data_IF_049328425034
#
_entry.id   IF_049328425034
#
_cell.length_a   1.000
_cell.length_b   1.000
_cell.length_c   1.000
_cell.angle_alpha   90.00
_cell.angle_beta   90.00
_cell.angle_gamma   90.00
#
_symmetry.space_group_name_H-M   'P 1'
#
loop_
_entity.id
_entity.type
_entity.pdbx_description
1 polymer ?
#
# COMPACT_ATOMS: atom_id res chain seq x y z
N UNK A 1 -1.57 7.55 -10.82
CA UNK A 1 -1.83 8.77 -9.98
C UNK A 1 -3.25 7.66 -9.30
N UNK A 2 -3.80 8.01 -8.02
CA UNK A 2 -4.89 7.94 -7.54
C UNK A 2 -5.88 8.73 -8.44
N UNK A 3 -6.49 7.67 -9.18
CA UNK A 3 -8.27 8.68 -9.74
C UNK A 3 -8.55 9.36 -8.73
N UNK A 4 -9.62 10.79 -8.89
CA UNK A 4 -10.25 10.87 -7.78
C UNK A 4 -11.51 10.82 -7.93
N UNK A 5 -12.21 11.06 -6.57
CA UNK A 5 -13.40 10.43 -5.74
C UNK A 5 -14.61 10.93 -6.68
N UNK A 6 -14.43 11.95 -7.68
CA UNK A 6 -15.76 12.19 -8.89
C UNK A 6 -15.47 11.73 -9.80
N UNK A 7 -14.19 11.16 -10.45
CA UNK A 7 -14.68 10.34 -11.02
C UNK A 7 -14.65 8.75 -11.02
N UNK A 8 -14.38 8.30 -9.63
CA UNK A 8 -14.86 7.19 -9.14
C UNK A 8 -16.26 7.06 -9.21
N UNK A 9 -16.87 7.95 -8.49
CA UNK A 9 -18.30 8.36 -8.07
C UNK A 9 -19.25 8.22 -9.04
N UNK A 10 -18.63 7.89 -10.91
CA UNK A 10 -19.08 8.38 -11.62
C UNK A 10 -19.28 7.29 -12.21
N UNK A 11 -18.95 5.86 -11.88
CA UNK A 11 -19.23 3.92 -12.06
C UNK A 11 -19.77 3.70 -11.20
N UNK A 12 -20.06 4.65 -9.90
CA UNK A 12 -21.18 3.86 -8.91
C UNK A 12 -22.92 4.27 -9.20
N UNK A 13 -23.15 3.50 -9.16
CA UNK A 13 -24.91 3.75 -8.62
C UNK A 13 -24.55 4.10 -7.42
N UNK A 14 -26.11 5.41 -6.83
CA UNK A 14 -25.78 5.77 -5.60
C UNK A 14 -26.28 5.60 -4.85
N UNK A 15 -26.45 3.67 -4.86
CA UNK A 15 -26.52 2.82 -4.09
C UNK A 15 -25.19 2.20 -3.66
N UNK A 16 -24.40 1.49 -4.63
CA UNK A 16 -23.37 1.23 -4.58
C UNK A 16 -22.03 2.60 -3.49
N UNK A 17 -22.58 3.64 -4.52
CA UNK A 17 -21.84 4.64 -3.46
C UNK A 17 -21.81 4.53 -2.42
N UNK A 18 -23.47 4.53 -1.63
CA UNK A 18 -23.98 4.61 -0.34
C UNK A 18 -23.37 3.33 0.43
N UNK A 19 -23.41 1.97 -0.44
CA UNK A 19 -22.34 0.94 0.49
C UNK A 19 -21.02 1.27 0.09
N UNK A 20 -20.20 1.53 -0.35
CA UNK A 20 -18.71 1.72 -0.40
C UNK A 20 -18.28 3.07 0.86
N UNK A 21 -19.14 3.85 1.17
CA UNK A 21 -19.17 4.55 2.59
C UNK A 21 -19.59 4.24 3.92
N UNK A 22 -20.31 3.33 3.65
CA UNK A 22 -21.03 2.55 5.05
C UNK A 22 -20.45 1.64 5.27
N UNK A 23 -19.57 0.90 4.27
CA UNK A 23 -18.49 -0.32 4.69
C UNK A 23 -17.14 0.28 4.94
N UNK A 24 -16.89 1.57 4.51
CA UNK A 24 -15.40 2.66 4.56
C UNK A 24 -15.61 3.05 6.20
N UNK A 25 -17.10 3.46 6.82
CA UNK A 25 -17.21 3.94 7.92
C UNK A 25 -16.77 2.39 8.91
N UNK A 26 -17.97 1.05 8.70
CA UNK A 26 -17.79 -0.03 9.36
C UNK A 26 -16.31 -0.45 9.50
N UNK A 27 -15.52 0.02 8.81
CA UNK A 27 -14.00 -0.44 9.05
C UNK A 27 -12.88 0.36 9.78
N UNK A 28 -13.83 1.18 9.65
CA UNK A 28 -13.16 2.48 11.47
C UNK A 28 -13.44 2.14 12.14
N UNK A 29 -14.40 1.46 12.58
CA UNK A 29 -14.86 0.54 13.82
C UNK A 29 -14.27 -0.08 14.54
N UNK A 30 -14.21 -0.37 15.68
CA UNK A 30 -13.29 -1.43 16.84
C UNK A 30 -14.09 -2.93 16.29
N UNK A 31 -13.74 -3.79 15.85
CA UNK A 31 -14.05 -5.47 15.63
C UNK A 31 -15.12 -5.53 16.29
N UNK A 32 -15.55 -5.02 17.29
CA UNK A 32 -16.82 -5.56 18.48
C UNK A 32 -17.82 -4.65 18.13
N UNK A 33 -17.75 -3.26 17.34
CA UNK A 33 -18.69 -2.26 16.85
C UNK A 33 -19.04 -2.38 15.72
N UNK A 34 -18.49 -3.54 14.87
CA UNK A 34 -18.57 -3.48 13.32
C UNK A 34 -20.12 -4.04 12.80
N UNK A 35 -20.97 -3.42 12.39
CA UNK A 35 -22.20 -3.87 11.73
C UNK A 35 -21.55 -5.40 10.57
N UNK A 36 -22.44 -6.32 10.88
CA UNK A 36 -22.49 -7.37 8.89
C UNK A 36 -22.89 -6.63 8.42
N UNK A 37 -22.14 -7.95 7.18
CA UNK A 37 -22.36 -7.02 5.84
C UNK A 37 -24.31 -7.37 5.76
N UNK A 38 -24.73 -8.74 6.66
CA UNK A 38 -25.89 -8.33 6.25
C UNK A 38 -27.13 -7.10 6.86
N UNK A 39 -26.55 -7.03 7.59
CA UNK A 39 -27.06 -5.62 8.38
C UNK A 39 -26.95 -4.32 7.32
N UNK A 40 -25.45 -4.07 6.80
CA UNK A 40 -25.22 -3.09 5.89
C UNK A 40 -26.78 -3.29 4.53
N UNK A 41 -26.48 -4.45 4.14
CA UNK A 41 -27.10 -4.21 2.91
C UNK A 41 -28.43 -4.36 3.03
N UNK A 42 -29.38 -5.01 4.53
CA UNK A 42 -30.91 -4.22 5.35
C UNK A 42 -30.87 -3.10 4.97
N UNK A 43 -30.01 -2.10 4.99
CA UNK A 43 -29.73 -0.87 5.43
C UNK A 43 -30.06 -0.18 3.99
N UNK A 44 -29.21 -0.64 3.22
CA UNK A 44 -29.32 -0.23 2.06
C UNK A 44 -30.65 -0.39 0.92
N UNK A 45 -31.15 -1.50 1.70
CA UNK A 45 -32.42 -2.18 0.92
C UNK A 45 -31.82 -3.18 -0.28
N UNK A 46 -30.81 -4.34 -0.38
CA UNK A 46 -30.42 -5.32 -1.37
C UNK A 46 -30.23 -6.49 -0.62
N UNK A 47 -29.94 -7.30 -1.00
CA UNK A 47 -29.98 -8.74 -0.76
C UNK A 47 -28.14 -8.48 -0.24
N UNK A 48 -27.74 -9.83 0.56
CA UNK A 48 -26.18 -10.04 1.10
C UNK A 48 -25.54 -10.19 -0.43
N UNK A 49 -25.99 -10.89 -0.66
CA UNK A 49 -25.55 -11.88 -2.27
C UNK A 49 -25.24 -10.53 -3.14
N UNK A 50 -26.24 -9.30 -3.38
CA UNK A 50 -25.98 -8.17 -3.95
C UNK A 50 -24.35 -7.76 -3.64
N UNK A 51 -24.68 -7.09 -2.43
CA UNK A 51 -23.77 -6.39 -1.72
C UNK A 51 -22.48 -6.89 -1.63
N UNK A 52 -22.38 -8.30 -2.04
CA UNK A 52 -21.39 -9.04 -1.63
C UNK A 52 -20.32 -8.62 -3.67
N UNK A 53 -21.28 -9.06 -4.75
CA UNK A 53 -21.16 -8.77 -6.00
C UNK A 53 -20.20 -7.05 -6.00
N UNK A 54 -21.26 -6.12 -5.14
CA UNK A 54 -20.65 -4.94 -5.40
C UNK A 54 -19.17 -4.62 -4.37
N UNK A 55 -18.94 -4.99 -3.43
CA UNK A 55 -17.59 -5.19 -3.46
C UNK A 55 -16.58 -5.58 -3.54
N UNK A 56 -16.76 -6.67 -4.74
CA UNK A 56 -15.89 -6.77 -5.93
C UNK A 56 -15.97 -5.91 -7.15
N UNK A 57 -16.26 -4.62 -6.89
CA UNK A 57 -16.47 -3.91 -8.20
C UNK A 57 -15.12 -3.37 -8.16
N UNK A 58 -14.24 -2.96 -9.13
CA UNK A 58 -13.30 -1.62 -9.14
C UNK A 58 -13.50 -0.28 -8.48
N UNK A 59 -14.36 0.23 -8.84
CA UNK A 59 -14.92 2.13 -8.62
C UNK A 59 -15.13 1.71 -6.76
N UNK A 60 -15.45 0.78 -6.66
CA UNK A 60 -16.11 0.21 -5.03
C UNK A 60 -15.00 0.02 -3.96
N UNK A 61 -13.56 -0.77 -4.83
CA UNK A 61 -12.24 -0.44 -3.89
C UNK A 61 -11.29 0.27 -4.16
N UNK A 62 -11.18 1.61 -5.14
CA UNK A 62 -11.25 2.56 -5.65
C UNK A 62 -11.58 4.39 -4.84
N UNK A 63 -12.96 3.80 -4.27
CA UNK A 63 -13.61 4.87 -3.68
C UNK A 63 -12.54 4.48 -2.20
N UNK A 64 -12.89 3.20 -1.50
CA UNK A 64 -12.29 3.01 -0.16
C UNK A 64 -10.48 3.68 -0.09
N UNK A 65 -9.82 3.30 -1.30
CA UNK A 65 -8.11 3.89 -1.40
C UNK A 65 -8.53 5.18 -1.62
N UNK A 66 -8.97 5.99 -2.36
CA UNK A 66 -9.03 7.24 -2.58
C UNK A 66 -9.89 8.26 -0.92
N UNK A 67 -10.68 7.91 -0.31
CA UNK A 67 -11.68 7.96 1.11
C UNK A 67 -10.63 7.99 2.05
N UNK A 68 -9.30 7.25 2.03
CA UNK A 68 -8.41 6.32 3.20
C UNK A 68 -7.53 7.84 2.63
N UNK A 69 -6.88 7.65 1.87
CA UNK A 69 -5.85 8.60 1.25
C UNK A 69 -5.78 10.39 1.74
N UNK A 70 -7.30 10.55 1.74
CA UNK A 70 -7.70 11.58 2.06
C UNK A 70 -7.83 11.79 3.48
N UNK A 71 -8.66 10.83 4.58
CA UNK A 71 -8.50 10.48 5.46
C UNK A 71 -6.98 10.95 6.09
N UNK A 72 -6.07 10.30 5.69
CA UNK A 72 -4.70 10.13 6.25
C UNK A 72 -3.98 11.62 6.01
N UNK A 73 -4.75 11.94 4.89
CA UNK A 73 -3.60 13.02 4.51
C UNK A 73 -4.22 14.04 5.79
N UNK A 74 -5.77 14.34 5.85
CA UNK A 74 -6.13 15.14 6.81
C UNK A 74 -5.76 15.09 8.40
N UNK A 75 -5.51 13.48 8.33
CA UNK A 75 -5.26 13.21 9.89
C UNK A 75 -3.48 12.85 9.47
N UNK A 76 -2.76 13.29 9.16
CA UNK A 76 -1.00 13.45 9.00
C UNK A 76 -0.49 14.45 10.50
N UNK A 77 -0.96 15.23 10.31
CA UNK A 77 -0.22 15.56 11.84
C UNK A 77 -0.54 15.17 13.23
N UNK A 78 -2.08 14.51 13.38
CA UNK A 78 -1.74 13.59 14.42
C UNK A 78 -1.36 12.74 14.21
N UNK A 79 -0.79 11.92 13.51
CA UNK A 79 -0.14 10.49 13.21
C UNK A 79 1.46 10.97 13.13
N UNK A 80 1.69 12.01 13.06
CA UNK A 80 3.51 12.49 13.45
C UNK A 80 3.34 12.98 14.90
N UNK A 81 2.11 13.83 15.07
CA UNK A 81 1.76 14.03 16.78
C UNK A 81 2.33 12.98 17.88
N UNK A 82 1.84 11.94 17.60
CA UNK A 82 1.88 10.23 17.91
C UNK A 82 3.62 9.65 17.89
N UNK A 83 3.60 9.79 16.37
CA UNK A 83 5.22 9.10 16.52
C UNK A 83 5.96 10.02 17.47
N UNK A 84 5.86 11.51 17.69
CA UNK A 84 7.03 12.49 18.44
C UNK A 84 6.43 11.93 19.67
N UNK A 85 5.34 11.66 20.00
CA UNK A 85 5.03 11.27 21.61
C UNK A 85 6.12 9.98 21.81
N UNK A 86 5.86 9.00 20.75
CA UNK A 86 6.86 7.34 20.73
C UNK A 86 8.20 7.56 20.92
N UNK A 87 8.74 9.00 20.41
CA UNK A 87 10.03 9.31 20.62
C UNK A 87 10.43 9.97 21.90
N UNK A 88 9.96 10.54 22.56
CA UNK A 88 9.71 11.08 23.74
C UNK A 88 9.76 10.27 25.09
N UNK A 89 8.35 9.42 24.55
CA UNK A 89 8.64 8.34 25.73
C UNK A 89 10.08 7.31 25.31
N UNK A 90 10.77 7.32 24.32
CA UNK A 90 11.85 6.39 24.89
C UNK A 90 12.08 5.26 23.82
N UNK A 91 10.42 4.99 23.11
CA UNK A 91 10.43 4.04 21.85
C UNK A 91 11.27 4.14 21.00
N UNK A 92 12.77 3.71 20.71
CA UNK A 92 13.45 2.72 19.79
C UNK A 92 13.03 2.93 18.72
N UNK A 93 11.85 1.91 18.37
CA UNK A 93 11.10 2.06 16.89
C UNK A 93 10.55 3.21 15.92
N UNK A 94 10.33 4.13 17.56
CA UNK A 94 9.58 5.24 16.71
C UNK A 94 10.61 6.55 16.51
N UNK A 95 11.59 5.91 17.23
CA UNK A 95 12.82 7.22 16.91
C UNK A 95 13.52 6.98 15.30
N UNK A 96 13.88 5.41 15.22
CA UNK A 96 13.89 4.82 14.09
C UNK A 96 13.16 4.89 12.90
N UNK A 97 11.65 5.23 13.27
CA UNK A 97 11.18 5.49 12.17
C UNK A 97 11.26 7.09 11.81
N UNK A 98 11.15 7.80 12.62
CA UNK A 98 11.63 9.66 12.54
C UNK A 98 12.36 9.36 11.50
N UNK A 99 13.73 8.88 11.84
CA UNK A 99 15.31 9.19 11.46
C UNK A 99 15.17 8.74 9.96
N UNK A 100 13.76 7.76 9.36
CA UNK A 100 14.25 6.68 8.35
C UNK A 100 12.74 8.09 7.76
N UNK A 101 12.06 8.97 8.21
CA UNK A 101 11.41 9.93 7.42
C UNK A 101 12.00 11.06 6.85
N UNK A 102 12.95 11.41 8.17
CA UNK A 102 14.15 12.90 7.41
C UNK A 102 14.92 11.77 6.71
N UNK A 103 15.41 10.64 6.01
CA UNK A 103 16.92 10.35 5.20
C UNK A 103 17.89 10.49 6.03
N UNK A 104 17.69 10.43 7.23
CA UNK A 104 18.70 10.37 8.62
C UNK A 104 19.80 9.06 8.31
N UNK A 105 19.00 7.75 8.04
CA UNK A 105 19.59 6.31 8.07
C UNK A 105 20.39 5.85 6.60
N UNK A 106 21.48 5.68 6.93
CA UNK A 106 21.89 4.67 5.55
C UNK A 106 22.69 3.36 5.96
N UNK A 107 21.82 2.51 5.17
CA UNK A 107 21.97 1.34 4.42
C UNK A 107 23.12 0.63 4.00
N UNK A 108 23.79 0.40 4.50
CA UNK A 108 25.47 0.53 3.73
C UNK A 108 25.45 -1.25 3.80
N UNK A 109 25.74 -1.87 2.17
CA UNK A 109 25.92 -3.25 2.29
C UNK A 109 27.32 -3.25 1.32
N UNK A 110 28.22 -3.98 2.21
CA UNK A 110 29.34 -4.99 1.06
C UNK A 110 29.07 -5.95 0.47
N UNK A 111 29.21 -5.97 -0.99
CA UNK A 111 29.06 -6.98 -1.54
C UNK A 111 30.27 -7.41 -2.13
N UNK A 112 30.31 -8.74 -1.77
CA UNK A 112 31.99 -9.24 -2.28
C UNK A 112 31.45 -9.95 -3.47
N UNK A 113 31.56 -9.89 -4.38
CA UNK A 113 31.59 -10.62 -6.06
C UNK A 113 32.70 -11.51 -6.01
N UNK A 114 32.87 -12.53 -5.79
CA UNK A 114 33.86 -14.01 -6.03
C UNK A 114 33.35 -13.81 -7.44
N UNK A 115 34.19 -13.51 -8.38
CA UNK A 115 34.35 -14.15 -9.51
C UNK A 115 34.85 -15.58 -9.94
N UNK A 116 34.37 -16.42 -9.79
CA UNK A 116 35.30 -17.45 -10.44
C UNK A 116 36.45 -17.75 -11.18
N UNK A 117 37.14 -17.76 -10.54
CA UNK A 117 39.24 -17.75 -11.34
C UNK A 117 38.76 -17.63 -13.05
N UNK A 118 38.71 -16.73 -13.59
CA UNK A 118 38.63 -16.69 -14.53
C UNK A 118 40.29 -16.98 -15.70
N UNK A 119 40.33 -18.18 -16.22
CA UNK A 119 41.25 -18.96 -16.30
C UNK A 119 41.81 -18.71 -17.29
N UNK A 120 43.08 -17.57 -17.07
CA UNK A 120 43.55 -16.62 -18.01
C UNK A 120 44.06 -17.49 -19.33
N UNK A 121 44.62 -18.50 -19.48
CA UNK A 121 43.87 -19.74 -20.78
C UNK A 121 43.22 -20.13 -21.36
N UNK A 122 42.04 -20.05 -20.49
CA UNK A 122 40.79 -20.15 -21.37
C UNK A 122 40.06 -19.26 -22.25
N UNK A 123 40.66 -17.81 -21.60
CA UNK A 123 40.20 -16.55 -22.01
C UNK A 123 40.81 -16.75 -23.24
N UNK A 124 42.36 -17.07 -23.00
CA UNK A 124 43.03 -16.73 -24.58
C UNK A 124 43.72 -17.76 -25.60
N UNK A 125 42.56 -18.98 -24.80
CA UNK A 125 41.98 -19.29 -26.35
C UNK A 125 40.74 -19.10 -27.05
N UNK A 126 39.61 -18.58 -26.15
CA UNK A 126 38.83 -17.97 -26.99
C UNK A 126 38.94 -16.37 -27.73
N UNK A 127 39.90 -15.56 -27.52
CA UNK A 127 40.46 -14.40 -27.97
C UNK A 127 41.03 -15.15 -29.80
N UNK A 128 41.82 -16.24 -29.45
CA UNK A 128 42.29 -16.95 -30.26
C UNK A 128 41.75 -17.38 -31.33
N UNK A 129 40.48 -18.01 -31.48
CA UNK A 129 39.44 -18.62 -32.21
C UNK A 129 38.29 -17.33 -32.57
N UNK A 130 38.50 -16.56 -32.17
CA UNK A 130 37.92 -15.13 -32.14
C UNK A 130 38.97 -14.29 -33.47
N UNK A 131 40.29 -14.56 -33.01
CA UNK A 131 40.93 -13.63 -34.20
C UNK A 131 40.61 -14.70 -35.42
N UNK A 132 40.71 -15.94 -35.70
CA UNK A 132 41.14 -16.72 -36.39
C UNK A 132 39.75 -16.98 -37.24
N UNK A 133 38.55 -16.30 -36.67
CA UNK A 133 37.41 -15.92 -37.82
C UNK A 133 36.94 -14.97 -38.47
N UNK A 134 37.96 -13.88 -38.27
CA UNK A 134 38.32 -12.96 -39.38
C UNK A 134 39.08 -12.39 -40.05
#
# INVERSE_FOLDING_TARGET
>A
MARKLDEILKELTADQAKAAELIYENDLLPKGKRRSYVEIAKEIGVSDRTLRKWRQLPGMLEYKTAVTDMYLADNRTRVMQALIQGCVDGNASHMKLYMQTMGMLVDKAEVEIKAPNADPDAVAARLANIKNRY
#
